data_IF_496759312616
#
_entry.id   IF_496759312616
#
_cell.length_a   1.000
_cell.length_b   1.000
_cell.length_c   1.000
_cell.angle_alpha   90.00
_cell.angle_beta   90.00
_cell.angle_gamma   90.00
#
_symmetry.space_group_name_H-M   'P 1'
#
loop_
_entity.id
_entity.type
_entity.pdbx_description
1 polymer ?
#
# COMPACT_ATOMS: atom_id res chain seq x y z
N UNK A 1 -4.21 -21.11 0.30
CA UNK A 1 -4.68 -19.43 -0.02
C UNK A 1 -5.36 -18.96 -1.13
N UNK A 2 -6.32 -18.09 -0.65
CA UNK A 2 -7.13 -18.04 -2.10
C UNK A 2 -6.20 -16.84 -2.61
N UNK A 3 -6.52 -15.89 -4.04
CA UNK A 3 -5.82 -14.97 -4.65
C UNK A 3 -6.08 -13.73 -3.42
N UNK A 4 -7.51 -13.48 -3.33
CA UNK A 4 -7.90 -12.43 -2.37
C UNK A 4 -6.77 -12.22 -1.60
N UNK A 5 -6.34 -13.18 -0.79
CA UNK A 5 -5.66 -12.97 0.38
C UNK A 5 -4.64 -12.88 0.34
N UNK A 6 -4.16 -13.29 -0.89
CA UNK A 6 -2.43 -13.27 -1.36
C UNK A 6 -2.39 -11.83 -1.79
N UNK A 7 -3.40 -10.95 -2.71
CA UNK A 7 -3.30 -9.73 -2.67
C UNK A 7 -3.53 -8.76 -1.79
N UNK A 8 -4.35 -9.11 -0.41
CA UNK A 8 -4.55 -8.23 0.26
C UNK A 8 -3.36 -7.96 1.61
N UNK A 9 -2.45 -9.26 1.72
CA UNK A 9 -1.63 -9.37 2.09
C UNK A 9 -0.41 -8.96 1.56
N UNK A 10 -0.40 -8.59 0.08
CA UNK A 10 0.97 -7.93 -0.34
C UNK A 10 0.32 -6.60 -0.18
N UNK A 11 -0.47 -5.97 -0.62
CA UNK A 11 -1.07 -4.80 -0.07
C UNK A 11 -1.04 -3.99 1.26
N UNK A 12 -1.01 -4.97 2.03
CA UNK A 12 -0.56 -4.46 3.41
C UNK A 12 1.05 -4.18 3.27
N UNK A 13 2.07 -5.20 2.87
CA UNK A 13 2.73 -5.32 2.90
C UNK A 13 3.94 -4.37 2.10
N UNK A 14 3.17 -3.81 1.28
CA UNK A 14 3.62 -2.75 0.11
C UNK A 14 3.26 -1.41 1.11
N UNK A 15 2.16 -1.37 1.79
CA UNK A 15 1.45 0.07 2.67
C UNK A 15 2.69 0.49 3.76
N UNK A 16 3.10 -1.09 4.80
CA UNK A 16 3.87 -0.90 5.68
C UNK A 16 5.58 -0.52 4.83
N UNK A 17 5.45 -0.98 3.96
CA UNK A 17 7.07 -0.42 3.12
C UNK A 17 7.50 0.77 3.12
N UNK A 18 6.27 1.56 1.96
CA UNK A 18 6.25 2.49 1.35
C UNK A 18 6.05 3.32 2.90
N UNK A 19 5.08 3.40 4.00
CA UNK A 19 5.10 4.22 5.24
C UNK A 19 5.83 4.40 5.47
N UNK A 20 7.11 3.41 5.59
CA UNK A 20 8.19 3.60 6.51
C UNK A 20 8.87 4.14 5.65
N UNK A 21 9.33 4.06 4.25
CA UNK A 21 9.81 4.54 3.06
C UNK A 21 9.61 5.97 3.27
N UNK A 22 7.95 6.78 3.48
CA UNK A 22 8.09 7.69 3.64
C UNK A 22 8.47 8.75 4.96
N UNK A 23 8.54 8.09 5.76
CA UNK A 23 9.15 8.60 7.26
C UNK A 23 10.44 8.94 7.46
N UNK A 24 11.29 7.50 6.63
CA UNK A 24 12.64 7.82 6.74
C UNK A 24 13.04 9.36 5.53
N UNK A 25 12.24 9.35 4.89
CA UNK A 25 12.62 10.37 3.44
C UNK A 25 12.27 11.89 3.93
N UNK A 26 12.34 12.18 5.01
CA UNK A 26 12.44 13.14 5.65
C UNK A 26 11.49 14.67 5.58
N UNK A 27 10.62 14.19 4.17
CA UNK A 27 10.00 15.27 3.38
C UNK A 27 8.77 15.27 2.64
N UNK A 28 7.85 15.76 3.06
CA UNK A 28 6.38 15.66 2.96
C UNK A 28 6.21 15.44 1.40
N UNK A 29 6.69 15.97 0.42
CA UNK A 29 6.66 15.53 -0.81
C UNK A 29 6.93 14.16 -1.62
N UNK A 30 8.43 14.15 -0.98
CA UNK A 30 8.88 12.28 -1.23
C UNK A 30 7.95 11.70 -0.52
N UNK A 31 7.82 11.41 0.63
CA UNK A 31 6.63 11.17 1.31
C UNK A 31 5.46 10.71 1.23
N UNK A 32 4.29 11.61 0.53
CA UNK A 32 3.44 11.62 -0.87
C UNK A 32 3.86 10.57 -1.88
N UNK A 33 4.77 10.85 -2.53
CA UNK A 33 5.80 10.09 -3.21
C UNK A 33 5.91 8.48 -3.09
N UNK A 34 6.47 8.37 -2.15
CA UNK A 34 6.33 7.11 -1.97
C UNK A 34 5.47 6.02 -1.66
N UNK A 35 4.12 6.80 -1.60
CA UNK A 35 2.87 6.88 -1.20
C UNK A 35 2.11 5.90 -2.20
N UNK A 36 2.83 6.79 -3.39
CA UNK A 36 1.70 6.83 -4.89
C UNK A 36 3.02 6.01 -5.20
N UNK A 37 3.79 5.74 -5.23
CA UNK A 37 5.11 4.39 -5.68
C UNK A 37 4.42 2.81 -5.35
N UNK A 38 3.95 3.15 -4.00
CA UNK A 38 3.30 1.84 -3.34
C UNK A 38 2.11 1.42 -3.74
N UNK A 39 0.90 2.31 -4.05
CA UNK A 39 -0.48 2.69 -4.57
C UNK A 39 -0.18 1.98 -6.06
N UNK A 40 0.56 2.49 -7.14
CA UNK A 40 1.16 1.91 -8.11
C UNK A 40 1.27 0.55 -8.48
N UNK A 41 2.32 -0.11 -7.08
CA UNK A 41 2.51 -1.50 -7.24
C UNK A 41 1.84 -2.35 -7.18
N UNK A 42 0.79 -1.75 -5.87
CA UNK A 42 -0.34 -2.92 -5.65
C UNK A 42 -1.35 -2.69 -6.81
N UNK A 43 -1.52 -1.60 -7.05
CA UNK A 43 -2.40 -1.72 -8.53
C UNK A 43 -2.24 -2.33 -9.72
N UNK A 44 -0.81 -2.68 -10.22
CA UNK A 44 -0.16 -3.39 -10.68
C UNK A 44 -0.25 -5.21 -10.36
N UNK A 45 -0.02 -5.56 -9.11
CA UNK A 45 0.07 -6.59 -9.05
C UNK A 45 -1.64 -7.31 -8.84
N UNK A 46 -2.74 -6.47 -8.51
CA UNK A 46 -4.49 -6.34 -8.85
C UNK A 46 -4.37 -7.04 -10.07
N UNK A 47 -3.95 -6.09 -10.99
CA UNK A 47 -4.03 -6.59 -12.46
C UNK A 47 -3.26 -7.84 -13.33
N UNK A 48 -2.50 -8.42 -12.22
CA UNK A 48 -1.49 -9.47 -12.97
C UNK A 48 -2.68 -10.87 -12.60
N UNK A 49 -3.47 -10.88 -11.56
CA UNK A 49 -4.28 -11.56 -11.28
C UNK A 49 -5.72 -11.98 -11.97
N UNK A 50 -5.74 -11.33 -12.98
CA UNK A 50 -7.23 -11.26 -13.69
C UNK A 50 -7.88 -12.17 -14.09
N UNK A 51 -8.39 -12.20 -12.74
CA UNK A 51 -10.10 -12.68 -13.12
C UNK A 51 -10.79 -11.45 -13.04
N UNK A 52 -11.50 -10.79 -13.86
CA UNK A 52 -12.50 -9.34 -14.03
C UNK A 52 -13.26 -9.08 -12.73
N UNK A 53 -13.86 -10.37 -12.65
CA UNK A 53 -14.21 -9.98 -11.05
C UNK A 53 -13.74 -9.39 -10.17
N UNK A 54 -12.88 -10.27 -9.72
CA UNK A 54 -11.63 -10.26 -8.47
C UNK A 54 -10.79 -8.99 -8.55
N UNK A 55 -10.66 -8.23 -9.79
CA UNK A 55 -10.06 -7.11 -9.92
C UNK A 55 -10.75 -6.04 -9.09
N UNK A 56 -12.16 -5.85 -9.34
CA UNK A 56 -13.01 -4.97 -8.61
C UNK A 56 -13.07 -4.73 -7.54
N UNK A 57 -13.32 -6.14 -7.21
CA UNK A 57 -13.74 -6.72 -5.68
C UNK A 57 -11.90 -5.67 -4.59
N UNK A 58 -10.41 -6.25 -5.81
CA UNK A 58 -9.94 -5.87 -4.89
C UNK A 58 -9.43 -4.58 -4.91
N UNK A 59 -9.46 -3.88 -6.29
CA UNK A 59 -10.10 -2.01 -5.83
C UNK A 59 -10.23 -1.21 -4.76
N UNK A 60 -11.71 -2.37 -4.47
CA UNK A 60 -12.99 -1.57 -3.55
C UNK A 60 -12.23 -1.97 -1.95
N UNK A 61 -11.64 -3.00 -2.47
CA UNK A 61 -11.23 -3.01 -0.43
C UNK A 61 -9.66 -3.18 -0.68
N UNK A 62 -8.56 -3.32 -1.42
CA UNK A 62 -7.47 -3.72 -0.99
C UNK A 62 -6.50 -2.04 -1.26
N UNK A 63 -7.01 -1.59 -2.10
CA UNK A 63 -6.85 0.00 -2.43
C UNK A 63 -6.73 1.03 -0.70
N UNK A 64 -8.25 0.99 -0.35
CA UNK A 64 -8.36 1.61 0.89
C UNK A 64 -7.65 1.00 1.61
N UNK A 65 -7.63 -0.46 2.28
CA UNK A 65 -6.59 -0.74 2.84
C UNK A 65 -5.38 -0.79 2.85
N UNK A 66 -4.39 -0.55 1.48
CA UNK A 66 -3.06 -0.13 1.74
C UNK A 66 -3.24 1.41 1.60
N UNK A 67 -4.30 2.33 1.25
CA UNK A 67 -4.22 3.45 2.10
C UNK A 67 -4.04 3.66 3.50
N UNK A 68 -5.27 3.37 4.30
CA UNK A 68 -4.57 3.29 5.58
C UNK A 68 -3.60 2.56 6.26
N UNK A 69 -3.18 1.61 5.44
CA UNK A 69 -1.92 0.63 6.12
C UNK A 69 -1.06 1.82 6.69
N UNK A 70 -0.97 2.02 5.23
CA UNK A 70 0.55 3.43 4.12
C UNK A 70 0.24 4.42 5.13
N UNK A 71 -0.35 4.90 5.74
CA UNK A 71 -0.90 6.60 6.30
C UNK A 71 -0.54 6.02 7.96
N UNK A 72 -1.27 4.95 8.20
CA UNK A 72 -0.57 4.39 9.98
C UNK A 72 0.96 4.01 10.17
N UNK A 73 1.16 3.57 9.18
CA UNK A 73 2.57 3.30 9.29
C UNK A 73 3.86 4.45 9.03
N UNK A 74 3.47 5.41 8.45
CA UNK A 74 4.00 6.46 7.74
C UNK A 74 3.71 7.43 8.91
N UNK A 75 2.85 7.69 10.14
CA UNK A 75 2.67 8.55 11.26
C UNK A 75 3.37 7.89 12.21
N UNK A 76 3.16 6.17 12.43
CA UNK A 76 3.64 6.03 13.93
C UNK A 76 5.36 5.55 13.20
N UNK A 77 5.87 5.65 11.82
CA UNK A 77 7.52 5.69 11.94
C UNK A 77 8.08 6.91 12.15
N UNK A 78 6.92 7.99 11.64
CA UNK A 78 7.45 9.27 11.75
C UNK A 78 7.81 9.52 13.03
N UNK A 79 7.13 9.87 13.94
CA UNK A 79 7.02 9.92 15.15
C UNK A 79 8.28 9.52 16.24
N UNK A 80 8.61 7.85 15.65
CA UNK A 80 9.35 7.16 16.44
C UNK A 80 10.70 7.21 15.89
N UNK A 81 11.12 7.75 14.59
CA UNK A 81 12.38 8.43 14.25
C UNK A 81 12.53 9.96 13.94
N UNK A 82 11.46 10.55 13.85
CA UNK A 82 11.68 12.00 13.60
C UNK A 82 11.55 12.46 15.12
#
# INVERSE_FOLDING_TARGET
MKPEQKIGIASTAIGLAAGAVSAILGSEMLAVGAGAAGYAATFFLSKTFDDSKKIKWVLTNSMPSFFLVWLTSWIIVFNVVG
#
